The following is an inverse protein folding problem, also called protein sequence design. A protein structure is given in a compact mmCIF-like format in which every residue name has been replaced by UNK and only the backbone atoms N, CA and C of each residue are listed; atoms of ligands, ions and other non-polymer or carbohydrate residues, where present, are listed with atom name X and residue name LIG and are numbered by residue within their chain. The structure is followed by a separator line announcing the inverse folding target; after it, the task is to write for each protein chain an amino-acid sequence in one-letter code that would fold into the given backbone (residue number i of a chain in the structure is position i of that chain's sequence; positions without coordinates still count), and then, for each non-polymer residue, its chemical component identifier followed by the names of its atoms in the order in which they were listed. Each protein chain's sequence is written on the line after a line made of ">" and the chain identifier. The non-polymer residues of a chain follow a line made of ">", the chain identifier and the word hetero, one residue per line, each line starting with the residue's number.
data_IF_887921698549
#
_entry.id   IF_887921698549
#
_cell.length_a   1.000
_cell.length_b   1.000
_cell.length_c   1.000
_cell.angle_alpha   90.00
_cell.angle_beta   90.00
_cell.angle_gamma   90.00
#
_symmetry.space_group_name_H-M   'P 1'
#
loop_
_entity.id
_entity.type
_entity.pdbx_description
1 polymer ?
#
# COMPACT_ATOMS: atom_id res chain seq x y z
N UNK A 1 2.06 -1.12 29.06
CA UNK A 1 3.38 -0.25 29.16
C UNK A 1 4.46 -0.95 28.53
N UNK A 2 5.01 -0.07 27.90
CA UNK A 2 6.27 -0.24 27.01
C UNK A 2 7.55 0.44 27.26
N UNK A 3 8.48 -0.26 28.07
CA UNK A 3 9.88 0.76 28.43
C UNK A 3 10.73 0.39 27.56
N UNK A 4 11.51 1.52 27.01
CA UNK A 4 12.61 1.04 26.32
C UNK A 4 13.72 2.22 26.81
N UNK A 5 14.78 1.71 27.11
CA UNK A 5 16.43 2.55 27.60
C UNK A 5 17.23 2.63 27.29
N UNK A 6 17.76 3.19 26.49
CA UNK A 6 19.12 2.97 25.74
C UNK A 6 19.38 2.23 24.61
N UNK A 7 18.70 2.14 24.11
CA UNK A 7 18.64 0.79 23.32
C UNK A 7 19.71 0.74 21.98
N UNK A 8 21.00 0.32 21.54
CA UNK A 8 21.57 0.57 20.60
C UNK A 8 22.08 -0.74 20.17
N UNK A 9 22.14 -1.10 18.66
CA UNK A 9 22.18 -2.27 18.24
C UNK A 9 23.60 -1.75 17.03
N UNK A 10 24.37 -2.48 16.99
CA UNK A 10 25.59 -2.87 16.27
C UNK A 10 25.43 -4.11 15.41
N UNK A 11 25.53 -3.89 14.38
CA UNK A 11 25.94 -5.06 12.69
C UNK A 11 27.20 -4.70 12.58
N UNK A 12 28.14 -5.88 12.79
CA UNK A 12 29.45 -5.59 12.70
C UNK A 12 29.99 -4.33 12.51
N UNK A 13 29.74 -3.54 11.06
CA UNK A 13 30.79 -2.38 11.22
C UNK A 13 29.24 -0.87 11.28
N UNK A 14 28.62 -1.72 11.37
CA UNK A 14 27.10 -0.58 10.66
C UNK A 14 26.19 -0.47 12.33
N UNK A 15 26.28 0.76 12.63
CA UNK A 15 25.16 0.92 13.72
C UNK A 15 24.18 0.84 13.19
N UNK A 16 22.98 0.32 13.54
CA UNK A 16 21.54 0.35 13.18
C UNK A 16 20.55 1.03 14.51
N UNK A 17 20.69 0.85 15.60
CA UNK A 17 20.18 1.81 16.81
C UNK A 17 21.44 2.42 17.37
N UNK A 18 20.82 3.35 17.93
CA UNK A 18 21.85 4.45 18.82
C UNK A 18 21.01 5.23 19.92
N UNK A 19 21.23 4.32 20.92
CA UNK A 19 20.79 5.05 22.66
C UNK A 19 19.12 5.46 22.63
N UNK A 20 18.42 4.68 21.68
CA UNK A 20 16.99 5.01 21.56
C UNK A 20 16.20 4.34 22.91
N UNK A 21 15.17 5.73 23.33
CA UNK A 21 15.07 5.73 24.66
C UNK A 21 13.58 6.36 24.23
N UNK A 22 12.00 5.39 25.05
CA UNK A 22 11.11 5.85 25.00
C UNK A 22 10.22 4.98 25.67
N UNK A 23 9.01 5.82 26.01
CA UNK A 23 7.84 4.80 26.82
C UNK A 23 6.35 4.96 25.96
N UNK A 24 5.80 4.02 26.11
CA UNK A 24 4.51 3.74 25.52
C UNK A 24 3.42 2.98 26.84
N UNK A 25 2.30 3.87 27.03
CA UNK A 25 1.60 3.95 27.90
C UNK A 25 0.34 3.03 27.61
N UNK A 26 -0.15 2.61 28.31
CA UNK A 26 -1.47 1.19 27.82
C UNK A 26 -2.39 2.19 27.88
N UNK A 27 -3.21 1.65 26.21
CA UNK A 27 -4.48 1.81 25.54
C UNK A 27 -3.71 3.35 24.87
N UNK A 28 -2.51 3.46 24.43
CA UNK A 28 -2.53 4.36 23.78
C UNK A 28 -2.26 3.72 22.23
N UNK A 29 -2.04 4.38 21.08
CA UNK A 29 -1.75 4.29 19.56
C UNK A 29 -0.53 4.67 19.25
N UNK A 30 0.63 4.49 18.92
CA UNK A 30 1.86 4.81 18.64
C UNK A 30 2.39 4.51 17.68
N UNK A 31 2.57 5.61 16.75
CA UNK A 31 3.34 5.44 15.63
C UNK A 31 5.15 5.94 15.04
N UNK A 32 5.43 4.95 14.96
CA UNK A 32 6.78 4.69 14.84
C UNK A 32 7.39 4.99 12.91
N UNK A 33 7.67 5.88 13.11
CA UNK A 33 8.10 6.81 11.83
C UNK A 33 9.29 6.96 11.07
N UNK A 34 10.15 6.78 9.89
CA UNK A 34 11.19 7.61 9.30
C UNK A 34 11.52 6.21 8.35
N UNK A 35 12.74 7.01 7.59
CA UNK A 35 12.55 6.28 6.15
C UNK A 35 13.42 4.29 6.28
N UNK A 36 13.52 4.05 4.76
CA UNK A 36 13.80 3.01 5.40
C UNK A 36 15.13 2.94 5.77
N UNK A 37 15.47 1.83 5.99
CA UNK A 37 16.70 1.38 7.21
C UNK A 37 17.08 2.28 8.16
N UNK A 38 16.27 3.21 8.76
CA UNK A 38 16.27 3.73 10.13
C UNK A 38 16.14 3.22 11.35
N UNK A 39 16.03 1.43 11.41
CA UNK A 39 15.81 0.57 12.06
C UNK A 39 14.41 0.30 12.99
N UNK A 40 13.99 0.61 12.25
CA UNK A 40 12.32 0.53 13.03
C UNK A 40 12.41 -1.06 13.10
N UNK A 41 12.71 -1.74 11.80
CA UNK A 41 11.93 -3.29 11.98
C UNK A 41 12.93 -3.38 12.96
N UNK A 42 14.41 -3.64 13.19
CA UNK A 42 14.95 -3.86 14.17
C UNK A 42 15.11 -3.88 15.64
N UNK A 43 14.13 -2.32 15.76
CA UNK A 43 13.66 -1.85 17.19
C UNK A 43 12.50 -3.27 17.45
N UNK A 44 12.04 -3.32 16.52
CA UNK A 44 10.53 -4.05 16.83
C UNK A 44 11.03 -5.40 16.88
N UNK A 45 11.92 -5.88 16.34
CA UNK A 45 12.72 -7.30 16.32
C UNK A 45 13.06 -7.54 17.91
N UNK A 46 13.59 -6.20 18.42
CA UNK A 46 14.63 -6.15 19.53
C UNK A 46 13.64 -6.50 20.92
N UNK A 47 12.36 -5.29 20.43
CA UNK A 47 11.40 -5.41 21.69
C UNK A 47 10.60 -6.82 22.02
N UNK A 48 10.50 -7.54 20.73
CA UNK A 48 10.33 -8.69 20.65
C UNK A 48 10.60 -10.10 21.07
N UNK A 49 11.86 -9.93 21.43
CA UNK A 49 13.26 -10.85 21.84
C UNK A 49 13.71 -11.61 20.70
N UNK A 50 13.57 -11.53 19.34
CA UNK A 50 13.28 -12.17 18.06
C UNK A 50 14.85 -11.81 18.08
N UNK A 51 15.54 -10.55 18.26
CA UNK A 51 16.68 -9.91 17.72
C UNK A 51 17.36 -9.39 19.20
N UNK A 52 18.74 -9.61 19.81
CA UNK A 52 19.53 -9.29 20.74
C UNK A 52 19.74 -8.07 20.98
N UNK A 53 19.75 -7.02 21.67
CA UNK A 53 20.13 -5.84 21.61
C UNK A 53 21.78 -5.71 21.83
N UNK A 54 22.44 -4.85 21.36
CA UNK A 54 23.80 -4.56 22.00
C UNK A 54 24.22 -3.61 23.35
N UNK A 55 22.85 -3.01 23.74
CA UNK A 55 22.88 -2.49 24.67
C UNK A 55 21.60 -1.86 25.20
N UNK A 56 21.49 -1.59 26.16
CA UNK A 56 20.15 -0.83 26.92
C UNK A 56 19.15 -1.96 27.35
N UNK A 57 18.58 -1.97 27.33
CA UNK A 57 16.77 -2.63 28.03
C UNK A 57 15.59 -2.10 27.30
N UNK A 58 14.97 -3.42 27.32
CA UNK A 58 13.56 -3.42 27.45
C UNK A 58 13.01 -4.03 28.17
N UNK A 59 11.65 -3.21 28.67
CA UNK A 59 10.73 -4.37 29.34
C UNK A 59 9.10 -4.19 28.33
N UNK A 60 8.40 -5.12 28.47
CA UNK A 60 6.75 -5.07 28.11
C UNK A 60 5.65 -5.77 29.38
N UNK A 61 4.88 -4.93 29.31
CA UNK A 61 4.44 -5.44 30.96
C UNK A 61 5.30 -5.54 32.37
N UNK A 62 6.73 -5.19 32.04
CA UNK A 62 7.20 -5.73 33.42
C UNK A 62 8.36 -6.88 33.02
N UNK A 63 8.06 -7.69 31.72
CA UNK A 63 8.61 -8.73 31.40
C UNK A 63 10.38 -8.16 30.49
N UNK A 64 11.15 -8.84 30.72
CA UNK A 64 12.08 -8.41 30.14
C UNK A 64 12.60 -9.53 28.75
N UNK A 65 12.42 -9.15 27.27
CA UNK A 65 12.07 -10.01 26.22
C UNK A 65 13.30 -10.64 26.03
N UNK A 66 14.00 -10.70 26.69
CA UNK A 66 15.58 -11.18 26.28
C UNK A 66 16.08 -12.33 27.72
N UNK A 67 14.91 -12.29 28.28
CA UNK A 67 14.89 -13.36 29.65
C UNK A 67 13.68 -13.98 29.67
N UNK A 68 12.48 -13.59 29.27
CA UNK A 68 11.50 -13.63 29.28
C UNK A 68 10.69 -13.96 27.54
N UNK A 69 11.48 -14.41 26.86
CA UNK A 69 10.70 -14.10 25.35
C UNK A 69 9.62 -15.04 25.07
N UNK A 70 9.27 -16.06 26.03
CA UNK A 70 7.78 -16.89 25.65
C UNK A 70 6.66 -15.92 26.30
N UNK A 71 6.82 -15.34 27.26
CA UNK A 71 6.12 -14.33 28.12
C UNK A 71 6.01 -13.24 27.59
N UNK A 72 6.50 -12.84 27.02
CA UNK A 72 6.69 -11.71 25.79
C UNK A 72 5.82 -11.90 24.81
N UNK A 73 6.32 -13.01 23.89
CA UNK A 73 5.97 -13.33 22.92
C UNK A 73 4.50 -13.53 22.59
N UNK A 74 3.96 -14.38 23.70
CA UNK A 74 2.59 -14.67 24.10
C UNK A 74 1.67 -13.52 24.95
N UNK A 75 1.82 -12.67 24.92
CA UNK A 75 1.53 -11.02 25.09
C UNK A 75 1.58 -9.91 24.14
N UNK A 76 2.12 -10.38 23.20
CA UNK A 76 2.75 -9.63 22.17
C UNK A 76 2.19 -10.09 20.81
N UNK A 77 0.74 -8.99 19.76
CA UNK A 77 0.97 -9.74 18.64
C UNK A 77 1.60 -9.09 17.44
N UNK A 78 2.21 -9.51 16.61
CA UNK A 78 3.34 -8.67 15.84
C UNK A 78 3.00 -9.42 14.26
N UNK A 79 2.72 -8.51 13.46
CA UNK A 79 2.75 -8.28 12.18
C UNK A 79 3.89 -8.07 10.97
N UNK A 80 4.63 -9.04 10.59
CA UNK A 80 5.66 -8.86 9.98
C UNK A 80 5.46 -8.67 8.23
N UNK A 81 6.10 -7.90 7.55
CA UNK A 81 5.94 -8.19 6.34
C UNK A 81 5.99 -9.58 5.65
N UNK A 82 6.97 -10.62 5.54
CA UNK A 82 6.59 -11.72 5.64
C UNK A 82 6.05 -12.74 6.63
N UNK A 83 5.24 -12.93 6.04
CA UNK A 83 3.79 -13.85 6.29
C UNK A 83 4.03 -15.31 7.42
N UNK A 84 5.35 -15.59 7.72
CA UNK A 84 5.36 -16.73 7.69
C UNK A 84 4.49 -17.92 8.04
N UNK A 85 3.40 -17.75 7.06
CA UNK A 85 2.58 -18.73 7.08
C UNK A 85 3.04 -20.09 6.35
N UNK A 86 2.23 -21.39 6.66
CA UNK A 86 2.52 -22.53 6.26
C UNK A 86 1.88 -22.74 5.18
N UNK A 87 2.29 -22.46 3.50
CA UNK A 87 1.78 -22.37 2.71
C UNK A 87 0.94 -23.32 1.82
N UNK A 88 1.29 -24.24 2.52
CA UNK A 88 0.26 -25.91 2.33
C UNK A 88 -0.59 -26.16 3.44
N UNK A 89 -0.89 -25.38 4.33
CA UNK A 89 -1.81 -25.19 4.79
C UNK A 89 -2.84 -24.61 4.98
N UNK A 90 -4.30 -25.07 5.33
CA UNK A 90 -4.99 -23.96 5.19
C UNK A 90 -4.85 -22.92 6.49
N UNK A 91 -5.79 -21.55 5.72
CA UNK A 91 -5.75 -20.77 6.76
C UNK A 91 -6.03 -21.22 8.19
N UNK A 92 -7.33 -21.57 8.53
CA UNK A 92 -7.56 -22.29 9.56
C UNK A 92 -6.88 -23.12 10.45
N UNK A 93 -6.12 -23.92 9.20
CA UNK A 93 -4.89 -24.91 10.49
C UNK A 93 -4.00 -24.03 10.47
N UNK A 94 -3.29 -23.30 9.83
CA UNK A 94 -2.19 -22.21 10.22
C UNK A 94 -2.63 -21.52 11.20
N UNK A 95 -3.95 -21.17 11.77
CA UNK A 95 -4.35 -20.20 13.03
C UNK A 95 -4.71 -21.12 14.04
N UNK A 96 -4.32 -22.45 14.00
CA UNK A 96 -4.63 -23.33 15.02
C UNK A 96 -3.26 -23.48 15.71
N UNK A 97 -2.72 -24.24 14.26
CA UNK A 97 -1.35 -24.16 14.46
C UNK A 97 -0.27 -22.94 15.47
N UNK A 98 -0.68 -21.75 15.28
CA UNK A 98 0.21 -20.55 15.75
C UNK A 98 -0.96 -20.51 17.04
N UNK A 99 -1.82 -20.18 17.24
CA UNK A 99 -2.73 -20.57 18.65
C UNK A 99 -2.37 -21.45 19.64
N UNK A 100 -1.95 -22.71 19.05
CA UNK A 100 -1.29 -24.05 20.20
C UNK A 100 -0.07 -23.82 20.38
N UNK A 101 0.63 -23.18 19.40
CA UNK A 101 1.92 -22.61 19.52
C UNK A 101 2.17 -21.97 20.98
N UNK A 102 1.54 -21.05 20.81
CA UNK A 102 1.52 -19.48 21.50
C UNK A 102 0.82 -19.99 22.71
N UNK A 103 0.14 -21.08 23.11
CA UNK A 103 -0.56 -21.56 24.39
C UNK A 103 -1.63 -20.97 24.73
N UNK A 104 -2.45 -20.73 23.28
CA UNK A 104 -3.85 -20.44 23.57
C UNK A 104 -4.82 -21.28 23.90
N UNK A 105 -5.76 -20.65 25.53
CA UNK A 105 -6.56 -21.98 26.16
C UNK A 105 -7.74 -21.61 24.70
N UNK A 106 -8.51 -22.87 24.67
CA UNK A 106 -9.90 -23.17 23.63
C UNK A 106 -9.11 -22.23 22.40
N UNK A 107 -8.18 -22.67 21.93
CA UNK A 107 -7.92 -22.04 20.56
C UNK A 107 -8.88 -22.50 19.24
N UNK A 108 -9.63 -23.46 19.21
CA UNK A 108 -10.82 -23.71 17.73
C UNK A 108 -11.96 -22.37 18.41
N UNK A 109 -12.49 -22.53 19.52
CA UNK A 109 -13.43 -21.42 19.67
C UNK A 109 -13.05 -20.03 19.30
N UNK A 110 -11.75 -19.76 19.70
CA UNK A 110 -11.10 -18.52 19.70
C UNK A 110 -11.30 -18.08 17.95
N UNK A 111 -10.67 -19.51 17.16
CA UNK A 111 -10.55 -19.44 16.30
C UNK A 111 -11.67 -18.89 15.63
N UNK A 112 -12.79 -19.87 15.67
CA UNK A 112 -14.14 -19.55 15.37
C UNK A 112 -14.33 -18.22 15.36
N UNK A 113 -14.34 -17.46 16.26
CA UNK A 113 -14.78 -15.98 16.95
C UNK A 113 -13.68 -14.99 15.70
N UNK A 114 -12.61 -15.39 15.45
CA UNK A 114 -11.64 -14.89 14.62
C UNK A 114 -11.88 -15.06 13.13
N UNK A 115 -12.58 -15.98 13.09
CA UNK A 115 -12.77 -16.37 11.05
C UNK A 115 -14.04 -15.27 11.17
N UNK A 116 -14.82 -15.58 11.84
CA UNK A 116 -16.13 -14.92 11.75
C UNK A 116 -15.58 -12.89 12.53
N UNK A 117 -14.72 -12.86 12.96
CA UNK A 117 -14.41 -11.26 12.55
C UNK A 117 -13.66 -10.91 11.83
N UNK A 118 -13.19 -11.66 11.30
CA UNK A 118 -12.28 -10.95 9.91
C UNK A 118 -12.96 -11.73 8.76
N UNK A 119 -14.16 -12.03 8.92
CA UNK A 119 -15.01 -12.74 7.35
C UNK A 119 -14.49 -13.42 6.48
N UNK A 120 -14.08 -14.69 7.54
CA UNK A 120 -13.04 -15.46 6.62
C UNK A 120 -13.48 -17.05 6.47
N UNK A 121 -14.83 -17.00 6.37
CA UNK A 121 -15.96 -18.39 6.26
C UNK A 121 -15.48 -18.81 4.87
N UNK A 122 -15.62 -18.17 4.27
CA UNK A 122 -15.85 -18.19 2.46
C UNK A 122 -14.48 -18.97 1.98
N UNK A 123 -13.39 -18.97 2.75
CA UNK A 123 -11.99 -19.18 2.49
C UNK A 123 -11.21 -19.97 3.79
N UNK A 124 -11.09 -19.72 4.79
CA UNK A 124 -9.95 -20.41 5.75
C UNK A 124 -10.22 -22.06 5.31
N UNK A 125 -10.57 -22.63 4.75
CA UNK A 125 -10.23 -24.26 4.63
C UNK A 125 -9.29 -24.18 3.41
N UNK A 126 -9.29 -23.24 2.31
CA UNK A 126 -8.23 -23.17 1.44
C UNK A 126 -6.92 -22.91 1.62
N UNK A 127 -5.84 -24.06 0.88
CA UNK A 127 -4.23 -23.45 1.51
C UNK A 127 -3.75 -21.95 1.28
N UNK A 128 -2.82 -21.63 2.28
CA UNK A 128 -2.75 -19.95 2.17
C UNK A 128 -1.90 -20.02 0.75
N UNK A 129 -1.11 -20.62 0.43
CA UNK A 129 -0.69 -20.60 -0.75
C UNK A 129 -1.20 -19.86 -2.10
N UNK A 130 -2.99 -20.25 -2.01
CA UNK A 130 -4.01 -19.62 -3.24
C UNK A 130 -4.36 -18.77 -2.06
N UNK A 131 -3.85 -17.83 -1.09
CA UNK A 131 -4.59 -16.34 -0.83
C UNK A 131 -4.10 -15.40 -1.90
N UNK A 132 -5.02 -14.19 -1.97
CA UNK A 132 -4.81 -12.83 -2.04
C UNK A 132 -4.23 -12.60 -1.12
N UNK A 133 -3.42 -11.21 -1.22
CA UNK A 133 -3.12 -10.36 -0.41
C UNK A 133 -3.17 -10.19 0.61
N UNK A 134 -4.93 -9.67 0.47
CA UNK A 134 -5.61 -9.36 1.30
C UNK A 134 -6.42 -10.54 2.49
N UNK A 135 -6.36 -11.81 1.81
CA UNK A 135 -6.76 -13.27 2.60
C UNK A 135 -5.44 -13.31 3.04
N UNK A 136 -4.23 -13.28 2.79
CA UNK A 136 -3.21 -13.51 3.37
C UNK A 136 -3.33 -12.65 4.95
N UNK A 137 -2.93 -11.19 4.73
CA UNK A 137 -3.51 -9.96 5.66
C UNK A 137 -4.26 -10.30 6.61
N UNK A 138 -5.17 -11.14 6.57
CA UNK A 138 -6.84 -11.30 7.62
C UNK A 138 -5.63 -12.20 8.39
N UNK A 139 -5.76 -13.11 7.75
CA UNK A 139 -5.45 -14.51 8.76
C UNK A 139 -3.70 -14.17 9.31
N UNK A 140 -3.23 -13.18 9.17
CA UNK A 140 -1.84 -12.87 9.89
C UNK A 140 -2.39 -11.95 10.82
N UNK A 141 -3.82 -11.29 10.51
CA UNK A 141 -4.14 -10.21 11.64
C UNK A 141 -4.99 -11.25 12.65
N UNK A 142 -5.35 -11.95 12.06
CA UNK A 142 -5.79 -13.40 13.01
C UNK A 142 -5.32 -13.86 13.66
N UNK A 143 -3.75 -14.17 13.21
CA UNK A 143 -2.94 -14.90 13.97
C UNK A 143 -2.36 -14.01 15.06
N UNK A 144 -2.00 -12.64 14.89
CA UNK A 144 -1.88 -11.47 15.82
C UNK A 144 -2.59 -11.59 17.16
N UNK A 145 -3.68 -11.62 16.61
CA UNK A 145 -5.32 -11.37 17.48
C UNK A 145 -5.61 -12.71 18.45
N UNK A 146 -4.60 -13.80 18.30
CA UNK A 146 -5.31 -15.08 18.41
C UNK A 146 -5.00 -15.00 20.11
N UNK A 147 -3.65 -14.99 20.43
CA UNK A 147 -3.61 -14.64 21.84
C UNK A 147 -3.96 -13.74 22.92
N UNK A 148 -4.26 -12.44 22.26
CA UNK A 148 -4.36 -11.51 23.01
C UNK A 148 -5.79 -11.49 23.92
N UNK A 149 -6.76 -11.63 23.68
CA UNK A 149 -8.39 -11.82 24.15
C UNK A 149 -8.11 -12.24 25.36
N UNK A 150 -7.59 -13.77 25.36
CA UNK A 150 -7.39 -14.63 26.61
C UNK A 150 -6.26 -13.76 28.02
N UNK A 151 -5.40 -13.29 26.96
CA UNK A 151 -4.23 -12.45 28.24
C UNK A 151 -5.27 -11.13 28.89
N UNK A 152 -6.26 -10.53 28.29
CA UNK A 152 -7.05 -9.12 28.58
C UNK A 152 -6.24 -8.03 28.34
N UNK A 153 -5.07 -7.84 27.14
CA UNK A 153 -4.89 -7.32 26.25
C UNK A 153 -5.06 -6.42 25.19
N UNK A 154 -6.63 -6.65 25.37
CA UNK A 154 -7.52 -5.95 24.24
C UNK A 154 -7.85 -4.58 24.76
N UNK A 155 -7.45 -3.68 23.66
CA UNK A 155 -8.28 -2.43 24.12
C UNK A 155 -7.25 -1.46 23.73
N UNK A 156 -6.75 -0.55 22.47
CA UNK A 156 -7.65 -1.33 21.02
C UNK A 156 -6.59 -0.89 20.02
N UNK A 157 -7.35 -1.42 19.06
CA UNK A 157 -7.11 -1.11 17.45
C UNK A 157 -8.13 -1.73 16.36
N UNK A 158 -9.34 -1.51 16.81
CA UNK A 158 -10.48 -1.55 16.03
C UNK A 158 -10.84 -0.41 15.51
N UNK A 159 -10.01 1.08 14.69
CA UNK A 159 -10.30 1.75 14.61
C UNK A 159 -9.05 2.04 13.56
N UNK A 160 -8.56 1.60 12.48
CA UNK A 160 -9.60 2.01 11.27
C UNK A 160 -10.45 1.17 10.07
N UNK A 161 -11.96 0.69 9.95
CA UNK A 161 -12.49 -0.27 9.29
C UNK A 161 -12.76 1.17 7.90
N UNK A 162 -11.13 1.12 7.35
CA UNK A 162 -11.34 1.95 5.78
C UNK A 162 -11.44 0.98 4.86
N UNK A 163 -13.24 1.33 3.76
CA UNK A 163 -13.45 0.49 3.22
C UNK A 163 -12.62 0.77 2.26
N UNK A 164 -12.49 -0.63 1.39
CA UNK A 164 -11.82 -1.02 0.35
C UNK A 164 -11.88 0.33 -0.75
N UNK A 165 -13.04 0.78 -0.71
CA UNK A 165 -13.73 1.71 -1.23
C UNK A 165 -12.74 3.10 -1.14
N UNK A 166 -12.25 3.02 -0.25
CA UNK A 166 -11.43 4.68 0.70
C UNK A 166 -9.84 4.63 0.04
N UNK A 167 -9.97 3.45 0.39
CA UNK A 167 -8.13 2.81 0.68
C UNK A 167 -7.91 3.23 -0.91
N UNK A 168 -8.79 2.22 -2.09
CA UNK A 168 -8.71 2.68 -3.77
C UNK A 168 -8.92 3.85 -3.88
N UNK A 169 -9.98 4.96 -3.32
CA UNK A 169 -9.62 6.43 -4.06
C UNK A 169 -8.48 6.81 -3.39
N UNK A 170 -8.15 6.85 -2.17
CA UNK A 170 -6.98 7.12 -1.75
C UNK A 170 -5.80 7.04 -2.42
N UNK A 171 -5.72 5.40 -3.04
CA UNK A 171 -4.43 5.61 -3.71
C UNK A 171 -4.19 6.31 -5.29
N UNK A 172 -5.44 6.32 -5.85
CA UNK A 172 -5.60 6.63 -7.21
C UNK A 172 -5.25 8.34 -6.86
N UNK A 173 -5.86 9.01 -5.94
CA UNK A 173 -5.95 10.32 -5.61
C UNK A 173 -4.71 10.85 -5.50
N UNK A 174 -3.55 9.93 -4.65
CA UNK A 174 -2.71 10.31 -3.74
C UNK A 174 -1.21 10.11 -5.09
N UNK A 175 -1.56 9.25 -6.40
CA UNK A 175 -0.87 9.46 -7.48
C UNK A 175 -1.33 10.45 -8.59
N UNK A 176 -2.46 10.67 -8.50
CA UNK A 176 -3.68 11.24 -9.21
C UNK A 176 -2.45 12.87 -9.07
N UNK A 177 -2.87 13.58 -8.21
CA UNK A 177 -3.11 14.77 -7.42
C UNK A 177 -1.24 15.47 -7.90
N UNK A 178 -0.35 14.50 -7.61
CA UNK A 178 1.17 15.43 -7.73
C UNK A 178 1.45 15.07 -9.36
N UNK A 179 0.63 14.00 -10.00
CA UNK A 179 0.97 13.88 -11.58
C UNK A 179 0.10 15.02 -12.23
N UNK A 180 -0.66 15.43 -12.04
CA UNK A 180 -1.75 16.58 -12.45
C UNK A 180 -0.79 17.94 -12.30
N UNK A 181 -0.28 18.16 -10.78
CA UNK A 181 0.35 19.57 -10.39
C UNK A 181 1.64 19.44 -11.30
N UNK A 182 2.47 18.23 -11.45
CA UNK A 182 3.97 18.38 -12.41
C UNK A 182 3.45 19.03 -13.59
N UNK A 183 2.38 18.19 -14.58
CA UNK A 183 1.64 18.54 -15.43
C UNK A 183 1.59 19.83 -15.96
N UNK A 184 1.03 19.88 -15.14
CA UNK A 184 0.41 21.88 -15.06
C UNK A 184 1.62 22.90 -14.74
N UNK A 185 2.14 22.80 -14.22
CA UNK A 185 3.74 23.19 -13.68
C UNK A 185 4.46 23.22 -15.12
N UNK A 186 4.76 22.29 -15.29
CA UNK A 186 5.59 22.21 -16.27
C UNK A 186 5.04 22.72 -17.75
N UNK A 187 3.42 22.64 -18.34
CA UNK A 187 3.29 23.66 -18.80
C UNK A 187 3.23 24.81 -19.22
N UNK A 188 3.33 25.31 -17.76
CA UNK A 188 3.41 26.96 -17.75
C UNK A 188 4.56 26.87 -17.31
N UNK A 189 5.70 26.19 -16.99
CA UNK A 189 7.29 26.86 -18.03
C UNK A 189 7.09 27.06 -19.03
N UNK A 190 6.96 25.70 -19.93
CA UNK A 190 6.75 25.92 -21.07
C UNK A 190 6.46 26.61 -21.83
N UNK A 191 5.12 27.12 -21.60
CA UNK A 191 4.59 28.84 -22.71
C UNK A 191 5.09 29.52 -22.00
N UNK A 192 5.57 30.18 -21.05
CA UNK A 192 6.83 31.35 -20.55
C UNK A 192 8.32 31.34 -21.68
N UNK A 193 9.01 30.12 -21.62
CA UNK A 193 9.70 29.60 -22.39
C UNK A 193 9.31 30.05 -23.46
N UNK A 194 8.25 29.24 -24.37
CA UNK A 194 7.89 29.45 -25.79
C UNK A 194 7.53 30.53 -26.16
N UNK A 195 6.46 31.57 -25.57
CA UNK A 195 6.70 32.56 -25.63
C UNK A 195 7.99 34.00 -25.44
N UNK A 196 8.30 33.91 -24.65
CA UNK A 196 9.62 34.37 -24.73
C UNK A 196 10.36 34.54 -26.22
N UNK A 197 10.96 32.71 -26.26
CA UNK A 197 11.24 32.55 -27.54
C UNK A 197 10.81 33.43 -28.89
N UNK A 198 9.30 33.12 -29.11
CA UNK A 198 8.66 33.23 -30.42
C UNK A 198 8.28 34.85 -30.40
N UNK A 199 8.27 35.18 -29.46
CA UNK A 199 7.43 36.76 -29.02
C UNK A 199 8.22 37.94 -29.93
N UNK A 200 9.59 37.83 -30.21
CA UNK A 200 10.32 38.65 -31.16
C UNK A 200 10.71 38.43 -32.22
N UNK A 201 9.88 37.27 -32.86
CA UNK A 201 9.78 37.02 -34.26
C UNK A 201 8.44 37.11 -34.49
N UNK A 202 7.23 37.54 -33.65
CA UNK A 202 5.62 37.24 -34.38
C UNK A 202 5.34 38.38 -33.39
N UNK A 203 6.12 39.39 -32.50
CA UNK A 203 5.06 40.53 -31.89
C UNK A 203 3.67 40.10 -30.87
N UNK A 204 3.47 39.15 -31.11
CA UNK A 204 2.17 38.52 -29.87
C UNK A 204 2.83 37.30 -29.33
N UNK A 205 1.96 36.68 -28.17
CA UNK A 205 1.74 35.64 -27.59
C UNK A 205 1.19 34.61 -28.67
N UNK A 206 1.76 33.59 -29.03
CA UNK A 206 1.52 32.29 -29.60
C UNK A 206 0.71 31.26 -28.75
N UNK A 207 1.53 31.28 -27.76
CA UNK A 207 1.00 29.69 -26.21
C UNK A 207 0.28 30.27 -25.20
N UNK A 208 -0.69 30.12 -24.80
CA UNK A 208 -1.02 28.37 -25.03
C UNK A 208 -2.50 28.96 -26.12
N UNK A 209 -2.43 28.01 -27.41
CA UNK A 209 -3.76 28.26 -28.45
C UNK A 209 -4.14 27.02 -27.60
N UNK A 210 -6.13 27.27 -28.24
CA UNK A 210 -7.20 26.76 -27.50
C UNK A 210 -6.79 24.85 -27.46
N UNK A 211 -5.98 24.45 -28.91
CA UNK A 211 -5.91 22.98 -28.68
C UNK A 211 -5.16 22.44 -27.74
N UNK A 212 -3.48 23.59 -27.24
CA UNK A 212 -2.81 23.07 -25.71
C UNK A 212 -3.45 23.44 -24.66
N UNK A 213 -4.60 24.38 -24.72
CA UNK A 213 -5.65 24.32 -23.29
C UNK A 213 -5.88 23.17 -23.21
N UNK A 214 -6.89 23.06 -24.23
CA UNK A 214 -8.28 21.34 -24.15
C UNK A 214 -7.21 20.44 -24.02
N UNK A 215 -6.05 20.10 -24.45
CA UNK A 215 -5.16 18.86 -23.89
C UNK A 215 -4.28 18.81 -22.97
N UNK A 216 -4.17 20.22 -22.45
CA UNK A 216 -3.37 20.14 -20.73
C UNK A 216 -4.57 19.82 -20.12
N UNK A 217 -5.67 20.22 -20.11
CA UNK A 217 -6.71 20.37 -18.90
C UNK A 217 -7.68 19.29 -18.98
N UNK A 218 -8.21 19.11 -19.99
CA UNK A 218 -8.83 17.89 -20.63
C UNK A 218 -8.38 16.47 -20.95
N UNK A 219 -7.68 16.30 -21.82
CA UNK A 219 -6.72 15.23 -22.61
C UNK A 219 -5.90 14.34 -21.47
N UNK A 220 -4.78 15.44 -21.00
CA UNK A 220 -4.20 14.46 -19.94
C UNK A 220 -4.58 14.38 -18.79
N UNK A 221 -5.65 14.56 -17.43
CA UNK A 221 -6.12 14.61 -16.77
C UNK A 221 -6.73 12.88 -16.74
N UNK A 222 -7.66 13.21 -18.20
CA UNK A 222 -8.24 12.07 -18.41
C UNK A 222 -7.10 10.49 -18.84
N UNK A 223 -6.14 11.10 -19.49
CA UNK A 223 -4.98 10.19 -19.48
C UNK A 223 -4.67 9.66 -18.58
N UNK A 224 -3.95 10.47 -17.31
CA UNK A 224 -3.29 9.85 -16.30
C UNK A 224 -4.04 9.29 -15.48
N UNK A 225 -5.56 9.67 -15.32
CA UNK A 225 -6.36 8.37 -14.35
C UNK A 225 -6.32 6.91 -15.10
N UNK A 226 -6.72 6.72 -16.63
CA UNK A 226 -6.43 5.90 -17.44
C UNK A 226 -5.18 4.66 -16.54
N UNK A 227 -4.30 5.34 -16.69
CA UNK A 227 -2.97 5.15 -16.65
C UNK A 227 -2.83 4.54 -15.14
N UNK A 228 -3.43 5.44 -14.15
CA UNK A 228 -3.66 4.95 -12.85
C UNK A 228 -4.25 3.77 -12.39
N UNK A 229 -5.63 3.96 -12.77
CA UNK A 229 -6.19 2.20 -12.87
C UNK A 229 -6.02 1.50 -13.77
N UNK A 230 -5.25 1.19 -14.56
CA UNK A 230 -4.81 -0.02 -15.45
C UNK A 230 -3.73 -0.37 -14.37
N UNK A 231 -2.79 0.85 -14.21
CA UNK A 231 -1.19 0.35 -12.74
C UNK A 231 -2.22 -0.46 -11.90
N UNK A 232 -2.62 0.17 -11.08
CA UNK A 232 -3.76 -0.64 -9.61
C UNK A 232 -4.29 -1.56 -10.20
N UNK A 233 -5.16 -1.71 -11.23
CA UNK A 233 -5.64 -2.81 -11.48
C UNK A 233 -4.45 -3.99 -11.88
N UNK A 234 -3.02 -4.01 -12.44
CA UNK A 234 -2.29 -4.74 -12.70
C UNK A 234 -1.64 -5.39 -11.92
N UNK A 235 -1.61 -3.92 -10.82
CA UNK A 235 -0.46 -4.37 -9.45
C UNK A 235 -1.11 -5.52 -8.75
N UNK A 236 -2.84 -5.55 -9.14
CA UNK A 236 -3.40 -6.49 -7.83
C UNK A 236 -3.47 -7.82 -8.46
N UNK A 237 -2.79 -8.16 -9.57
CA UNK A 237 -2.55 -9.35 -10.52
C UNK A 237 -1.40 -10.03 -10.64
N UNK A 238 -0.39 -8.99 -10.43
CA UNK A 238 1.18 -9.40 -10.92
C UNK A 238 1.99 -9.02 -9.89
N UNK A 239 2.63 -9.84 -9.50
CA UNK A 239 3.89 -10.21 -8.25
C UNK A 239 4.76 -8.65 -8.87
N UNK A 240 5.10 -8.98 -9.90
CA UNK A 240 6.87 -7.77 -10.15
C UNK A 240 6.46 -6.84 -10.64
N UNK A 241 7.11 -5.14 -9.98
CA UNK A 241 7.01 -4.01 -10.26
C UNK A 241 6.99 -4.13 -11.52
N UNK A 242 7.96 -4.45 -11.72
CA UNK A 242 8.54 -3.62 -13.43
C UNK A 242 7.63 -4.50 -14.57
N UNK A 243 6.64 -5.77 -14.86
CA UNK A 243 5.68 -6.03 -15.29
C UNK A 243 4.46 -5.15 -15.41
N UNK A 244 3.98 -4.78 -14.09
CA UNK A 244 2.90 -3.84 -14.02
C UNK A 244 3.23 -2.37 -14.20
N UNK A 245 5.08 -2.05 -14.82
CA UNK A 245 4.63 -0.60 -15.32
C UNK A 245 5.02 -0.71 -16.27
N UNK A 246 5.68 -2.01 -17.39
CA UNK A 246 5.85 -1.78 -18.42
C UNK A 246 4.42 -1.89 -19.08
N UNK A 247 3.39 -2.81 -18.63
CA UNK A 247 2.33 -2.50 -19.02
C UNK A 247 1.41 -1.31 -18.66
N UNK A 248 1.68 -0.97 -17.75
CA UNK A 248 0.77 0.51 -17.79
C UNK A 248 1.18 1.48 -18.97
N UNK A 249 2.88 1.35 -18.80
CA UNK A 249 3.28 2.53 -19.70
C UNK A 249 3.19 2.45 -21.19
N UNK A 250 2.89 0.92 -21.53
CA UNK A 250 2.24 0.86 -23.54
C UNK A 250 1.06 1.53 -23.46
N UNK A 251 0.28 2.08 -22.48
CA UNK A 251 -0.96 2.93 -22.60
C UNK A 251 -0.13 4.21 -23.04
N UNK A 252 0.63 4.51 -22.48
CA UNK A 252 1.03 6.10 -22.82
C UNK A 252 1.79 6.43 -24.77
N UNK A 253 1.83 5.50 -24.74
CA UNK A 253 2.78 5.03 -26.02
C UNK A 253 1.63 6.05 -27.24
N UNK A 254 0.45 5.66 -27.32
CA UNK A 254 -0.23 6.32 -28.76
C UNK A 254 -0.41 7.69 -28.43
N UNK A 255 -0.67 8.29 -27.14
CA UNK A 255 -0.90 9.06 -26.39
C UNK A 255 0.54 10.22 -26.91
N UNK A 256 1.68 10.04 -26.84
CA UNK A 256 2.68 10.27 -27.30
C UNK A 256 3.30 10.54 -28.83
N UNK A 257 2.63 9.54 -29.50
CA UNK A 257 2.43 9.66 -30.99
C UNK A 257 1.77 10.29 -31.09
N UNK A 258 0.14 10.64 -30.30
CA UNK A 258 -0.87 11.90 -30.95
C UNK A 258 -0.59 13.72 -30.62
N UNK A 259 0.48 13.73 -29.35
CA UNK A 259 1.14 14.66 -29.31
C UNK A 259 2.56 15.26 -30.51
N UNK A 260 3.03 14.10 -30.14
CA UNK A 260 4.16 14.11 -31.85
C UNK A 260 3.77 14.36 -32.87
N UNK A 261 2.59 14.07 -33.34
CA UNK A 261 2.12 14.03 -34.65
C UNK A 261 1.78 15.80 -35.12
N UNK A 262 0.89 15.95 -33.56
CA UNK A 262 0.39 17.15 -33.94
C UNK A 262 1.73 18.27 -33.68
N UNK A 263 2.93 18.19 -32.74
CA UNK A 263 3.61 18.86 -32.54
C UNK A 263 4.45 19.30 -33.80
N UNK A 264 4.95 18.13 -34.85
CA UNK A 264 5.47 17.95 -36.21
C UNK A 264 4.48 18.34 -37.13
N UNK A 265 3.06 18.89 -36.58
CA UNK A 265 2.10 19.16 -37.89
C UNK A 265 1.59 17.80 -38.85
N UNK A 266 2.13 16.90 -38.60
CA UNK A 266 0.99 15.68 -39.53
C UNK A 266 0.15 15.37 -39.37
N UNK A 267 -0.69 15.35 -37.81
CA UNK A 267 -1.91 15.76 -37.68
C UNK A 267 -2.21 16.96 -36.84
N UNK A 268 -3.33 17.72 -37.78
CA UNK A 268 -4.10 18.81 -37.29
C UNK A 268 -5.09 18.54 -36.82
N UNK A 269 -5.20 18.22 -34.99
CA UNK A 269 -6.46 17.83 -34.60
C UNK A 269 -6.64 18.72 -34.26
N UNK A 270 -8.53 19.18 -34.66
CA UNK A 270 -9.72 19.69 -34.21
C UNK A 270 -9.80 20.06 -32.58
N UNK A 271 -10.12 21.17 -31.93
CA UNK A 271 -10.54 21.19 -30.50
C UNK A 271 -11.53 20.33 -30.68
N UNK A 272 -12.58 20.07 -30.91
CA UNK A 272 -13.87 19.16 -31.40
C UNK A 272 -12.87 17.44 -31.11
N UNK A 273 -11.94 17.45 -32.04
CA UNK A 273 -11.80 15.95 -31.58
C UNK A 273 -10.98 15.61 -30.45
N UNK A 274 -10.36 16.83 -29.85
CA UNK A 274 -9.72 16.64 -28.62
C UNK A 274 -10.62 16.61 -27.84
N UNK A 275 -11.53 17.37 -27.78
CA UNK A 275 -12.74 17.22 -26.64
C UNK A 275 -13.23 15.63 -26.53
N UNK A 276 -13.48 14.57 -27.64
CA UNK A 276 -14.20 13.87 -28.24
C UNK A 276 -13.18 12.63 -27.83
N UNK A 277 -11.78 12.81 -27.72
CA UNK A 277 -10.57 12.08 -27.31
C UNK A 277 -11.01 12.10 -25.30
N UNK A 278 -10.64 13.48 -24.54
CA UNK A 278 -10.86 13.37 -23.70
C UNK A 278 -12.01 12.83 -22.82
N UNK A 279 -13.19 12.99 -24.00
CA UNK A 279 -14.73 12.36 -23.20
C UNK A 279 -14.84 10.76 -23.35
N UNK A 280 -14.37 10.04 -24.62
CA UNK A 280 -13.40 8.64 -24.66
C UNK A 280 -12.95 8.01 -23.64
N UNK A 281 -11.81 8.84 -23.15
CA UNK A 281 -10.50 8.04 -21.75
C UNK A 281 -11.39 8.73 -20.81
N UNK A 282 -12.40 9.47 -20.77
CA UNK A 282 -13.13 9.22 -19.50
C UNK A 282 -14.07 8.65 -19.05
N UNK A 283 -15.26 7.88 -20.30
CA UNK A 283 -16.16 6.72 -20.48
C UNK A 283 -14.94 5.64 -20.02
N UNK A 284 -13.84 5.39 -20.83
CA UNK A 284 -12.38 4.00 -20.59
C UNK A 284 -12.65 4.13 -19.04
N UNK A 285 -12.23 5.53 -18.40
CA UNK A 285 -11.82 5.82 -17.02
C UNK A 285 -13.02 5.02 -15.92
N UNK A 286 -14.68 5.33 -16.39
CA UNK A 286 -15.38 5.10 -15.70
C UNK A 286 -15.91 3.77 -16.10
N UNK A 287 -15.65 2.79 -17.33
CA UNK A 287 -15.43 1.60 -17.28
C UNK A 287 -14.60 0.83 -16.04
N UNK A 288 -13.43 1.62 -16.52
CA UNK A 288 -12.20 0.77 -15.58
C UNK A 288 -12.68 0.86 -13.98
N UNK A 289 -13.13 2.22 -13.40
CA UNK A 289 -13.86 2.10 -11.70
C UNK A 289 -14.80 1.11 -11.77
N UNK A 290 -15.73 0.97 -12.84
CA UNK A 290 -16.67 -0.08 -12.29
C UNK A 290 -16.39 -1.43 -12.65
N UNK A 291 -15.05 -1.86 -13.30
CA UNK A 291 -14.95 -3.26 -13.34
C UNK A 291 -14.46 -3.80 -12.00
N UNK A 292 -13.22 -2.37 -11.68
CA UNK A 292 -13.08 -2.64 -10.58
C UNK A 292 -13.71 -2.71 -9.64
N UNK A 293 -14.80 -1.80 -9.42
CA UNK A 293 -15.65 -2.08 -8.05
C UNK A 293 -16.23 -3.61 -8.28
N UNK A 294 -16.87 -3.86 -9.31
CA UNK A 294 -17.33 -5.31 -9.62
C UNK A 294 -16.43 -6.79 -9.41
N UNK A 295 -15.29 -6.21 -9.61
CA UNK A 295 -13.99 -7.57 -9.26
C UNK A 295 -13.42 -7.32 -8.44
N UNK A 296 -13.72 -6.38 -7.62
CA UNK A 296 -13.37 -5.83 -5.98
C UNK A 296 -14.42 -6.32 -5.26
N UNK A 297 -15.67 -7.40 -5.33
CA UNK A 297 -16.41 -8.22 -4.36
C UNK A 297 -15.84 -9.24 -3.95
N UNK A 298 -15.33 -9.52 -2.80
CA UNK A 298 -14.36 -10.75 -2.24
C UNK A 298 -14.25 -11.42 -2.67
N UNK A 299 -15.43 -12.14 -3.16
CA UNK A 299 -14.89 -13.93 -3.87
C UNK A 299 -13.87 -13.43 -5.36
N UNK A 300 -14.13 -12.37 -6.32
CA UNK A 300 -13.52 -13.09 -7.50
C UNK A 300 -11.65 -12.82 -7.11
N UNK A 301 -11.05 -12.22 -6.18
CA UNK A 301 -9.78 -11.72 -6.05
C UNK A 301 -9.05 -13.78 -6.01
N UNK A 302 -9.96 -14.26 -5.06
CA UNK A 302 -8.87 -15.84 -4.91
C UNK A 302 -9.54 -16.46 -5.85
N UNK A 303 -10.30 -16.33 -7.35
CA UNK A 303 -10.31 -17.31 -8.09
C UNK A 303 -9.51 -17.26 -9.21
N UNK A 304 -8.89 -15.84 -9.96
CA UNK A 304 -8.34 -15.32 -11.08
C UNK A 304 -6.84 -15.67 -10.35
N UNK A 305 -6.54 -16.19 -9.61
CA UNK A 305 -5.02 -16.34 -9.38
C UNK A 305 -4.80 -17.88 -9.38
N UNK A 306 -5.65 -18.93 -9.65
CA UNK A 306 -5.64 -20.31 -10.22
C UNK A 306 -4.65 -20.33 -11.30
#
# INVERSE_FOLDING_TARGET
>A
MIEVRNISKQFKVHQALNDVSFTVEQGSVTGLIGPNGSGKTTLIRIMNGVLGASGGQVSINGLDPFRETENVLAICGTLTEQSGLYENMSGRDNLIFFAEAFGVQHAKARIDELVDLFEMEDYQHRKVGTYSTVMASSILTANSFAGEKERKTLEGLLFTPMSMDTLFKGKVLAALIPSLILSWVTFIIYGIIANILMYPMFGALMFPNLNWIILVLWVVPACSLVVILLNVLISAKVRGFQEAYQLGGLVVIPLLALIGGQASGMLLISPLMLILVGAVLLLISFALLRLVTLWNSRQQLAESQI
#
